data_IF_704444925488
#
_entry.id   IF_704444925488
#
_cell.length_a   1.000
_cell.length_b   1.000
_cell.length_c   1.000
_cell.angle_alpha   90.00
_cell.angle_beta   90.00
_cell.angle_gamma   90.00
#
_symmetry.space_group_name_H-M   'P 1'
#
loop_
_entity.id
_entity.type
_entity.pdbx_description
1 polymer ?
#
# COMPACT_ATOMS: atom_id res chain seq x y z
N UNK A 1 -5.42 3.06 14.32
CA UNK A 1 -6.07 4.61 13.22
C UNK A 1 -5.40 5.67 12.08
N UNK A 2 -4.39 5.52 12.68
CA UNK A 2 -3.27 6.13 11.32
C UNK A 2 -3.47 5.42 10.19
N UNK A 3 -3.27 4.07 10.43
CA UNK A 3 -3.01 3.12 9.36
C UNK A 3 -4.29 3.12 8.64
N UNK A 4 -5.34 3.10 9.46
CA UNK A 4 -6.93 2.68 8.62
C UNK A 4 -7.10 4.31 7.80
N UNK A 5 -6.79 5.44 8.36
CA UNK A 5 -7.04 6.43 7.91
C UNK A 5 -6.28 6.90 6.65
N UNK A 6 -5.04 6.35 6.69
CA UNK A 6 -3.84 6.49 5.64
C UNK A 6 -4.64 5.37 4.04
N UNK A 7 -5.08 4.20 4.45
CA UNK A 7 -5.32 3.05 3.74
C UNK A 7 -7.17 3.60 3.09
N UNK A 8 -7.49 3.88 3.74
CA UNK A 8 -9.00 4.97 3.29
C UNK A 8 -9.03 6.14 2.49
N UNK A 9 -7.94 6.69 3.41
CA UNK A 9 -7.91 8.26 3.18
C UNK A 9 -6.86 7.77 1.58
N UNK A 10 -5.76 6.66 0.99
CA UNK A 10 -5.43 6.91 -0.20
C UNK A 10 -6.02 6.11 -1.18
N UNK A 11 -7.11 5.61 -0.80
CA UNK A 11 -8.16 4.73 -1.78
C UNK A 11 -9.19 5.78 -2.23
N UNK A 12 -9.71 6.79 -1.07
CA UNK A 12 -10.20 7.66 -2.32
C UNK A 12 -9.51 8.68 -2.79
N UNK A 13 -8.55 9.47 -2.67
CA UNK A 13 -7.28 9.87 -3.51
C UNK A 13 -7.39 9.16 -5.01
N UNK A 14 -6.97 7.71 -4.75
CA UNK A 14 -6.82 7.33 -5.85
C UNK A 14 -8.26 6.92 -6.79
N UNK A 15 -9.44 6.95 -6.30
CA UNK A 15 -10.42 6.81 -7.15
C UNK A 15 -10.92 7.89 -7.17
N UNK A 16 -10.55 9.29 -6.75
CA UNK A 16 -11.71 10.60 -6.61
C UNK A 16 -11.96 10.58 -8.23
N UNK A 17 -13.00 12.08 -8.51
CA UNK A 17 -13.04 12.06 -9.80
C UNK A 17 -11.73 13.37 -10.13
N UNK A 18 -11.45 13.48 -11.20
CA UNK A 18 -10.54 14.24 -11.40
C UNK A 18 -10.13 15.61 -10.92
N UNK A 19 -9.03 16.21 -10.38
CA UNK A 19 -8.37 17.20 -10.76
C UNK A 19 -7.19 16.99 -11.31
N UNK A 20 -6.99 18.32 -11.54
CA UNK A 20 -5.58 18.74 -12.53
C UNK A 20 -4.44 18.27 -12.01
N UNK A 21 -4.15 18.92 -10.74
CA UNK A 21 -3.20 18.42 -9.95
C UNK A 21 -3.00 18.04 -8.83
N UNK A 22 -2.88 16.66 -8.65
CA UNK A 22 -2.29 16.26 -7.01
C UNK A 22 -1.24 16.43 -6.85
N UNK A 23 -1.24 17.03 -5.73
CA UNK A 23 -0.03 17.43 -5.17
C UNK A 23 0.89 16.18 -4.87
N UNK A 24 1.85 15.18 -5.48
CA UNK A 24 2.65 14.56 -4.88
C UNK A 24 3.50 14.61 -3.77
N UNK A 25 3.15 16.30 -2.68
CA UNK A 25 3.61 16.07 -1.59
C UNK A 25 3.04 15.52 -0.51
N UNK A 26 1.42 15.78 -0.74
CA UNK A 26 0.64 14.81 -0.23
C UNK A 26 0.60 13.28 -0.23
N UNK A 27 0.48 12.88 -1.21
CA UNK A 27 1.03 11.43 -1.15
C UNK A 27 2.40 11.22 -0.27
N UNK A 28 3.25 11.93 -0.75
CA UNK A 28 4.41 11.28 0.19
C UNK A 28 4.54 11.65 1.52
N UNK A 29 4.43 12.55 1.66
CA UNK A 29 3.45 12.84 3.61
C UNK A 29 2.87 11.88 4.14
N UNK A 30 1.77 11.18 3.34
CA UNK A 30 0.75 10.20 4.06
C UNK A 30 1.46 9.02 3.71
N UNK A 31 2.60 8.68 3.12
CA UNK A 31 3.17 7.74 3.10
C UNK A 31 4.69 7.54 3.78
N UNK A 32 4.81 8.50 4.00
CA UNK A 32 5.86 9.11 5.51
C UNK A 32 5.72 9.13 6.77
N UNK A 33 4.33 9.27 6.74
CA UNK A 33 3.37 9.51 7.79
C UNK A 33 3.34 7.57 8.50
N UNK A 34 2.90 7.07 7.14
CA UNK A 34 2.74 5.67 7.58
C UNK A 34 3.92 4.54 8.16
N UNK A 35 5.32 5.15 7.41
CA UNK A 35 6.42 4.74 7.61
C UNK A 35 6.53 4.60 8.88
N UNK A 36 6.73 5.80 9.60
CA UNK A 36 7.26 6.22 11.13
C UNK A 36 5.92 6.09 12.07
N UNK A 37 3.99 5.53 11.64
CA UNK A 37 3.48 5.04 12.53
C UNK A 37 4.18 3.78 12.65
N UNK A 38 4.25 2.96 11.66
CA UNK A 38 5.00 1.60 11.63
C UNK A 38 6.04 1.20 12.46
N UNK A 39 7.03 2.53 12.81
CA UNK A 39 8.50 2.09 13.48
C UNK A 39 7.92 2.39 14.61
N UNK A 40 7.59 3.26 14.86
CA UNK A 40 7.03 3.64 16.03
C UNK A 40 6.02 3.16 16.97
N UNK A 41 4.86 2.53 16.54
CA UNK A 41 3.78 1.69 17.14
C UNK A 41 4.47 -0.05 17.29
N UNK A 42 6.02 -0.38 17.14
CA UNK A 42 5.97 -1.57 17.49
C UNK A 42 5.41 -2.21 18.71
N UNK A 43 4.40 -3.23 18.31
CA UNK A 43 4.03 -4.07 19.52
C UNK A 43 4.62 -4.92 20.56
N UNK A 44 5.62 -5.79 20.10
CA UNK A 44 6.85 -6.23 20.70
C UNK A 44 5.61 -7.53 21.61
N UNK A 45 4.18 -7.54 21.27
CA UNK A 45 3.60 -9.06 22.50
C UNK A 45 4.46 -10.04 21.84
N UNK A 46 5.41 -10.63 22.40
CA UNK A 46 5.93 -11.90 22.08
C UNK A 46 4.80 -13.29 22.18
N UNK A 47 3.83 -12.92 21.11
CA UNK A 47 2.80 -14.32 21.21
C UNK A 47 3.01 -15.23 19.82
N UNK A 48 4.05 -16.32 20.46
CA UNK A 48 4.63 -17.52 18.75
C UNK A 48 4.18 -18.09 18.40
N UNK A 49 3.87 -17.55 16.82
CA UNK A 49 2.60 -18.18 16.10
C UNK A 49 3.58 -19.10 14.76
N UNK A 50 3.57 -20.03 13.71
CA UNK A 50 3.96 -20.97 13.19
C UNK A 50 4.90 -19.93 12.06
N UNK A 51 4.60 -19.30 11.59
CA UNK A 51 4.88 -18.35 10.80
C UNK A 51 6.35 -16.88 10.88
N UNK A 52 7.61 -17.48 11.70
CA UNK A 52 8.02 -16.34 12.58
C UNK A 52 9.36 -16.10 11.57
N UNK A 53 9.15 -16.20 10.68
CA UNK A 53 10.52 -16.26 10.15
C UNK A 53 10.16 -14.61 8.65
N UNK A 54 10.61 -13.64 8.62
CA UNK A 54 10.91 -12.42 7.26
C UNK A 54 10.39 -12.98 6.23
N UNK A 55 10.50 -14.04 5.48
CA UNK A 55 10.61 -14.61 4.56
C UNK A 55 9.09 -14.94 4.36
N UNK A 56 8.40 -15.07 5.70
CA UNK A 56 6.88 -15.76 5.55
C UNK A 56 5.74 -14.55 5.55
N UNK A 57 6.71 -13.60 6.73
CA UNK A 57 5.67 -12.07 6.53
C UNK A 57 5.73 -11.53 5.02
N UNK A 58 6.66 -11.67 4.97
CA UNK A 58 6.91 -10.79 2.87
C UNK A 58 5.82 -11.22 2.33
N UNK A 59 5.81 -13.02 1.90
CA UNK A 59 4.88 -13.63 1.59
C UNK A 59 3.66 -13.55 1.72
N UNK A 60 3.23 -13.38 3.07
CA UNK A 60 1.39 -12.94 3.41
C UNK A 60 1.25 -11.49 3.13
N UNK A 61 2.12 -10.77 3.01
CA UNK A 61 1.81 -9.31 2.66
C UNK A 61 1.62 -9.14 1.31
N UNK A 62 2.56 -10.05 0.17
CA UNK A 62 2.01 -10.27 -1.12
C UNK A 62 0.46 -11.03 -1.55
N UNK A 63 0.68 -11.91 -0.89
CA UNK A 63 -0.31 -12.31 -0.93
C UNK A 63 -1.72 -11.43 -0.43
N UNK A 64 -2.02 -11.15 0.54
CA UNK A 64 -2.79 -10.00 0.92
C UNK A 64 -3.27 -8.86 0.50
N UNK A 65 -2.45 -8.44 -0.22
CA UNK A 65 -1.86 -7.37 -1.26
C UNK A 65 -2.99 -7.51 -2.61
N UNK A 66 -2.60 -8.64 -2.91
CA UNK A 66 -3.05 -8.85 -4.89
C UNK A 66 -4.33 -8.26 -5.27
N UNK A 67 -5.17 -9.04 -3.97
CA UNK A 67 -6.62 -8.71 -4.68
C UNK A 67 -7.30 -7.26 -4.41
N UNK A 68 -6.79 -6.18 -3.22
CA UNK A 68 -7.02 -4.83 -3.71
C UNK A 68 -6.20 -4.02 -4.55
N UNK A 69 -5.10 -5.03 -5.16
CA UNK A 69 -4.26 -4.10 -5.93
C UNK A 69 -4.86 -4.12 -7.42
N UNK A 70 -5.41 -5.57 -7.44
CA UNK A 70 -5.77 -5.89 -8.95
C UNK A 70 -6.94 -5.48 -9.31
N UNK A 71 -8.38 -4.74 -8.19
CA UNK A 71 -9.02 -3.99 -8.33
C UNK A 71 -9.04 -2.94 -8.39
N UNK A 72 -7.72 -2.28 -7.87
CA UNK A 72 -7.47 -0.30 -8.11
C UNK A 72 -7.02 -0.60 -9.46
N UNK A 73 -6.26 -1.55 -9.97
CA UNK A 73 -5.51 -1.41 -11.45
C UNK A 73 -6.64 -1.42 -12.42
N UNK A 74 -8.21 -2.53 -11.91
CA UNK A 74 -8.85 -2.79 -13.14
C UNK A 74 -9.71 -1.26 -12.95
N UNK A 75 -10.26 -0.47 -11.99
CA UNK A 75 -10.54 0.70 -11.55
C UNK A 75 -9.73 1.93 -12.29
N UNK A 76 -8.44 1.72 -12.30
CA UNK A 76 -7.80 2.87 -12.15
C UNK A 76 -8.16 2.48 -14.25
N UNK A 77 -7.49 1.71 -14.92
CA UNK A 77 -7.67 1.67 -16.31
C UNK A 77 -9.03 2.06 -16.66
N UNK A 78 -9.94 2.24 -16.09
CA UNK A 78 -11.59 3.10 -16.53
C UNK A 78 -11.27 4.42 -16.77
N UNK A 79 -10.16 5.12 -16.43
CA UNK A 79 -9.56 6.10 -16.29
C UNK A 79 -8.77 6.68 -17.05
N UNK A 80 -8.24 7.89 -17.60
CA UNK A 80 -6.91 8.62 -18.29
C UNK A 80 -5.57 8.31 -16.94
N UNK A 81 -4.59 7.82 -17.54
CA UNK A 81 -3.41 7.57 -16.75
C UNK A 81 -2.53 8.57 -16.24
N UNK A 82 -3.30 8.50 -14.63
CA UNK A 82 -2.18 9.81 -13.87
C UNK A 82 -1.31 9.30 -12.62
N UNK A 83 0.23 9.20 -13.01
CA UNK A 83 1.10 8.28 -11.91
C UNK A 83 0.98 8.52 -10.65
N UNK A 84 0.28 8.99 -10.56
CA UNK A 84 -0.06 10.16 -8.65
C UNK A 84 -1.15 9.05 -8.11
N UNK A 85 -2.13 8.93 -8.93
CA UNK A 85 -3.35 8.07 -8.76
C UNK A 85 -3.02 6.91 -8.72
N UNK A 86 -1.77 6.11 -9.39
CA UNK A 86 -1.60 5.09 -9.63
C UNK A 86 -0.55 4.68 -8.38
N UNK A 87 0.32 5.46 -7.83
CA UNK A 87 1.02 5.33 -6.93
C UNK A 87 -0.09 5.58 -5.29
N UNK A 88 -0.98 6.43 -5.05
CA UNK A 88 -2.00 6.33 -4.13
C UNK A 88 -2.78 4.90 -3.87
N UNK A 89 -3.08 4.72 -5.13
CA UNK A 89 -3.88 3.67 -5.25
C UNK A 89 -3.23 2.67 -5.06
N UNK A 90 -2.03 2.07 -5.29
CA UNK A 90 -0.88 1.35 -4.97
C UNK A 90 -0.27 0.90 -3.69
N UNK A 91 -0.13 2.68 -2.81
CA UNK A 91 0.05 2.41 -1.58
C UNK A 91 -1.13 1.84 -0.72
N UNK A 92 -2.41 2.33 -1.51
CA UNK A 92 -2.84 2.10 -0.36
C UNK A 92 -3.99 0.48 -0.01
N UNK A 93 -4.07 -0.50 -1.53
CA UNK A 93 -4.16 -1.44 -1.62
C UNK A 93 -3.08 -2.16 -1.06
N UNK A 94 -1.84 -1.71 -1.05
CA UNK A 94 -0.99 -2.95 -0.67
C UNK A 94 -0.74 -2.48 1.73
N UNK A 95 -1.44 -1.37 1.83
CA UNK A 95 -1.64 -0.67 3.27
C UNK A 95 -1.97 -1.44 4.17
N UNK A 96 -3.30 -2.57 3.40
CA UNK A 96 -3.83 -3.17 3.97
C UNK A 96 -3.38 -4.69 4.63
N UNK A 97 -2.41 -4.61 3.99
CA UNK A 97 -1.70 -6.15 4.44
C UNK A 97 -0.56 -5.33 5.84
N UNK A 98 0.28 -4.38 5.56
CA UNK A 98 0.48 -3.18 6.75
C UNK A 98 -0.24 -3.33 8.23
N UNK A 99 -1.63 -3.14 7.81
CA UNK A 99 -2.43 -3.28 8.74
C UNK A 99 -3.14 -4.30 9.59
N UNK A 100 -2.71 -5.82 9.04
CA UNK A 100 -3.53 -6.95 9.31
C UNK A 100 -2.10 -7.26 9.88
N UNK A 101 -0.94 -7.23 9.34
CA UNK A 101 0.34 -7.90 10.17
C UNK A 101 0.85 -6.62 10.94
N UNK A 102 0.24 -5.71 11.33
CA UNK A 102 1.38 -4.51 11.90
C UNK A 102 0.36 -5.32 13.69
N UNK A 103 -0.72 -5.69 13.59
CA UNK A 103 -1.58 -6.29 14.71
C UNK A 103 -1.61 -8.10 15.03
N UNK A 104 -0.91 -8.56 14.19
CA UNK A 104 -0.63 -10.10 14.05
C UNK A 104 1.05 -9.92 13.63
N UNK A 105 1.77 -9.54 13.86
CA UNK A 105 3.20 -9.63 13.74
C UNK A 105 4.03 -9.47 15.25
N UNK A 106 4.44 -10.30 15.68
CA UNK A 106 5.05 -10.58 17.24
C UNK A 106 6.19 -10.31 17.62
N UNK A 107 6.92 -9.79 15.54
CA UNK A 107 8.79 -9.43 15.60
C UNK A 107 8.51 -7.69 15.72
N UNK A 108 8.83 -6.77 16.79
CA UNK A 108 8.73 -5.33 16.54
C UNK A 108 10.08 -5.21 16.16
N UNK A 109 10.87 -5.79 15.93
CA UNK A 109 12.65 -5.07 15.24
C UNK A 109 12.61 -4.64 13.93
N UNK A 110 13.40 -3.35 14.07
CA UNK A 110 13.72 -2.44 13.08
C UNK A 110 13.78 -2.91 11.32
N UNK A 111 14.08 -4.31 11.91
CA UNK A 111 15.37 -4.50 10.44
C UNK A 111 13.90 -5.83 9.62
N UNK A 112 13.07 -6.26 10.51
CA UNK A 112 11.97 -7.03 10.24
C UNK A 112 10.79 -6.10 10.01
N UNK A 113 10.70 -5.05 10.38
CA UNK A 113 9.56 -4.34 10.01
C UNK A 113 9.77 -3.58 8.44
N UNK A 114 12.01 -3.15 8.29
CA UNK A 114 12.17 -2.70 7.12
C UNK A 114 11.45 -3.69 6.08
N UNK A 115 12.33 -4.66 6.13
CA UNK A 115 12.32 -6.25 5.33
C UNK A 115 11.29 -6.81 4.92
N UNK A 116 10.68 -7.32 5.73
CA UNK A 116 9.61 -7.93 6.28
C UNK A 116 8.22 -7.10 5.89
N UNK A 117 8.04 -5.76 6.25
CA UNK A 117 6.78 -5.19 5.80
C UNK A 117 7.34 -4.01 4.52
N UNK A 118 7.92 -2.98 5.13
CA UNK A 118 7.99 -1.78 4.44
C UNK A 118 8.83 -1.81 2.96
N UNK A 119 9.13 -2.68 2.97
CA UNK A 119 9.96 -2.83 1.41
C UNK A 119 8.80 -3.52 0.81
N UNK A 120 8.47 -4.50 0.75
CA UNK A 120 7.37 -5.55 0.36
C UNK A 120 5.87 -4.13 -0.46
N UNK A 121 5.85 -3.69 0.69
CA UNK A 121 4.98 -2.78 0.52
C UNK A 121 5.30 -1.43 -0.40
N UNK A 122 6.06 -0.70 -0.40
CA UNK A 122 6.83 -0.09 -1.20
C UNK A 122 6.94 -0.37 -2.55
N UNK A 123 7.02 -1.81 -2.65
CA UNK A 123 7.81 -2.53 -4.38
C UNK A 123 6.13 -3.22 -4.56
N UNK A 124 5.28 -3.15 -4.47
CA UNK A 124 3.75 -3.37 -4.74
C UNK A 124 3.47 -1.95 -5.38
N UNK A 125 3.47 -0.86 -4.56
CA UNK A 125 3.16 0.24 -5.07
C UNK A 125 3.39 0.77 -6.73
N UNK A 126 5.42 0.62 -5.78
CA UNK A 126 5.98 0.63 -7.09
C UNK A 126 5.60 -0.06 -8.67
N UNK A 127 5.61 -1.52 -8.52
CA UNK A 127 4.78 -2.53 -9.41
C UNK A 127 3.34 -1.82 -9.96
N UNK A 128 2.70 -1.51 -9.08
CA UNK A 128 1.36 -0.98 -9.48
C UNK A 128 1.76 0.15 -10.12
N UNK A 129 2.24 1.13 -10.16
CA UNK A 129 2.48 2.18 -11.06
C UNK A 129 3.48 1.85 -12.03
N UNK A 130 3.93 0.99 -12.27
CA UNK A 130 4.36 0.61 -13.84
C UNK A 130 3.67 -0.37 -14.42
N UNK A 131 3.11 -1.10 -13.50
CA UNK A 131 2.02 -2.13 -14.62
C UNK A 131 1.29 -0.61 -15.16
N UNK A 132 0.33 -0.41 -14.69
CA UNK A 132 -0.15 0.73 -14.75
C UNK A 132 0.29 1.73 -15.92
N UNK A 133 1.54 2.10 -15.87
CA UNK A 133 2.15 2.92 -16.99
C UNK A 133 1.74 1.93 -18.44
N UNK A 134 1.84 0.49 -18.46
CA UNK A 134 2.12 0.16 -19.59
C UNK A 134 0.54 -0.92 -20.42
N UNK A 135 -0.87 -0.45 -18.96
CA UNK A 135 -2.31 -1.07 -19.63
C UNK A 135 -2.58 0.15 -20.32
N UNK A 136 -3.44 -0.27 -21.25
CA UNK A 136 -4.24 1.08 -21.93
C UNK A 136 -5.41 1.47 -21.25
N UNK A 137 -5.64 2.69 -21.50
CA UNK A 137 -6.58 3.12 -20.99
C UNK A 137 -7.92 3.16 -21.38
N UNK A 138 -9.12 2.85 -21.20
CA UNK A 138 -10.48 2.37 -21.34
C UNK A 138 -10.98 3.60 -21.25
N UNK A 139 -11.17 5.06 -21.82
CA UNK A 139 -12.07 5.87 -21.01
C UNK A 139 -12.91 5.86 -22.14
N UNK A 140 -14.26 5.77 -21.48
CA UNK A 140 -15.41 5.52 -21.69
C UNK A 140 -15.98 7.30 -22.12
N UNK A 141 -15.00 8.61 -21.88
CA UNK A 141 -15.60 10.06 -22.61
C UNK A 141 -15.60 9.79 -24.31
N UNK A 142 -16.72 10.19 -25.06
CA UNK A 142 -17.22 10.48 -26.00
C UNK A 142 -15.98 11.39 -26.26
#
# INVERSE_FOLDING_TARGET
LLIVAGVGGGALLGLAPSRRTWPLGWVAAGAGAMVVAQLLGRSGVQVRPFLTGTLGCMGTEVALSVVPLALAMVLLCRSAYQPVRALAAGLSAAGVSLLVLHVHCPDGTADHLMLGHLLPWGVLAGVAVFIRSRLPSRSFAP
#
